data_IF_526988296470
#
_entry.id   IF_526988296470
#
_cell.length_a   1.000
_cell.length_b   1.000
_cell.length_c   1.000
_cell.angle_alpha   90.00
_cell.angle_beta   90.00
_cell.angle_gamma   90.00
#
_symmetry.space_group_name_H-M   'P 1'
#
loop_
_entity.id
_entity.type
_entity.pdbx_description
1 polymer ?
#
# COMPACT_ATOMS: atom_id res chain seq x y z
N UNK A 1 13.12 -3.13 -8.02
CA UNK A 1 12.63 -4.60 -7.69
C UNK A 1 11.85 -4.32 -6.09
N UNK A 2 11.09 -4.37 -5.38
CA UNK A 2 10.72 -4.19 -4.28
C UNK A 2 11.53 -4.20 -3.01
N UNK A 3 12.43 -5.95 -3.51
CA UNK A 3 13.02 -6.59 -2.55
C UNK A 3 14.40 -5.63 -2.36
N UNK A 4 14.46 -4.79 -1.05
CA UNK A 4 15.97 -4.59 -0.40
C UNK A 4 16.18 -4.83 0.21
N UNK A 5 17.62 -3.76 0.88
CA UNK A 5 18.16 -4.56 2.37
C UNK A 5 18.73 -3.23 3.29
N UNK A 6 18.33 -2.75 4.08
CA UNK A 6 18.39 -1.61 4.90
C UNK A 6 19.86 -1.90 5.57
N UNK A 7 20.63 -0.78 5.07
CA UNK A 7 21.95 -0.89 5.58
C UNK A 7 22.22 0.25 6.89
N UNK A 8 22.27 -0.27 8.09
CA UNK A 8 21.90 1.16 9.03
C UNK A 8 23.34 1.27 9.02
N UNK A 9 24.33 1.71 8.66
CA UNK A 9 25.54 2.17 8.36
C UNK A 9 25.42 3.54 7.16
N UNK A 10 24.44 2.81 6.49
CA UNK A 10 24.67 4.31 5.10
C UNK A 10 22.87 4.69 5.30
N UNK A 11 22.33 4.46 6.26
CA UNK A 11 20.62 4.57 6.32
C UNK A 11 20.02 4.49 5.06
N UNK A 12 20.56 3.48 3.79
CA UNK A 12 19.78 3.90 2.99
C UNK A 12 19.26 2.32 2.56
N UNK A 13 18.28 2.47 1.61
CA UNK A 13 17.91 1.23 1.05
C UNK A 13 19.20 0.90 -0.27
N UNK A 14 19.70 -0.60 0.41
CA UNK A 14 20.70 -1.06 -0.97
C UNK A 14 19.99 -2.25 -2.04
N UNK A 15 20.62 -2.44 -2.99
CA UNK A 15 20.38 -3.75 -3.54
C UNK A 15 20.21 -5.66 -2.19
N UNK A 16 19.62 -6.01 -2.43
CA UNK A 16 19.82 -7.61 -1.80
C UNK A 16 20.91 -8.10 -2.12
N UNK A 17 22.19 -8.40 -1.13
CA UNK A 17 23.53 -8.93 -1.34
C UNK A 17 24.03 -9.34 -0.10
N UNK A 18 25.25 -10.04 -0.12
CA UNK A 18 26.40 -10.24 1.14
C UNK A 18 26.96 -8.75 1.42
N UNK A 19 27.13 -7.97 0.67
CA UNK A 19 27.95 -7.02 1.30
C UNK A 19 26.99 -5.34 0.87
N UNK A 20 26.89 -4.49 1.25
CA UNK A 20 26.72 -3.22 0.97
C UNK A 20 27.07 -2.44 -0.35
N UNK A 21 26.58 -2.04 -1.34
CA UNK A 21 27.38 -1.46 -2.32
C UNK A 21 27.81 0.20 -1.91
N UNK A 22 27.55 0.53 -0.82
CA UNK A 22 28.41 2.07 -0.57
C UNK A 22 29.25 1.47 0.18
N UNK A 23 29.17 0.94 1.41
CA UNK A 23 30.33 0.91 2.57
C UNK A 23 30.53 -0.45 2.55
N UNK A 24 30.56 -1.01 1.76
CA UNK A 24 31.38 -2.78 1.93
C UNK A 24 30.85 -3.28 3.22
N UNK A 25 30.49 -2.62 4.30
CA UNK A 25 29.62 -3.77 5.12
C UNK A 25 28.90 -4.93 4.83
N UNK A 26 28.86 -5.98 5.53
CA UNK A 26 28.44 -7.42 5.05
C UNK A 26 26.65 -7.11 5.75
N UNK A 27 25.57 -7.75 5.08
CA UNK A 27 24.36 -7.02 5.40
C UNK A 27 23.80 -8.50 5.76
N UNK A 28 23.30 -8.59 6.83
CA UNK A 28 22.37 -9.66 7.79
C UNK A 28 21.32 -10.01 7.22
N UNK A 29 21.34 -11.63 6.81
CA UNK A 29 19.53 -11.86 6.26
C UNK A 29 18.38 -10.94 6.75
N UNK A 30 18.61 -10.65 7.97
CA UNK A 30 17.61 -9.99 9.03
C UNK A 30 17.70 -8.61 8.40
N UNK A 31 18.03 -7.75 7.43
CA UNK A 31 18.20 -6.31 6.82
C UNK A 31 17.51 -6.32 5.44
N UNK A 32 16.88 -7.69 5.11
CA UNK A 32 16.26 -7.98 4.37
C UNK A 32 14.40 -6.96 4.41
N UNK A 33 14.01 -6.44 3.51
CA UNK A 33 12.95 -5.89 3.59
C UNK A 33 12.12 -5.81 2.31
N UNK A 34 11.27 -5.76 2.42
CA UNK A 34 10.11 -5.25 1.05
C UNK A 34 9.17 -4.27 1.52
N UNK A 35 9.48 -2.84 0.41
CA UNK A 35 8.87 -1.82 0.40
C UNK A 35 8.47 -1.45 -0.45
N UNK A 36 7.03 -0.68 -0.41
CA UNK A 36 6.86 -0.10 -1.74
C UNK A 36 5.31 0.75 -1.28
N UNK A 37 5.61 1.88 -2.55
CA UNK A 37 4.12 2.72 -2.15
C UNK A 37 3.02 2.83 -3.03
N UNK A 38 1.90 3.36 -2.58
CA UNK A 38 0.55 3.17 -3.43
C UNK A 38 -0.03 4.24 -2.94
N UNK A 39 -0.73 4.74 -4.24
CA UNK A 39 -1.85 5.69 -4.43
C UNK A 39 -2.84 5.03 -3.82
N UNK A 40 -4.01 5.06 -3.13
CA UNK A 40 -5.17 4.77 -2.91
C UNK A 40 -6.41 6.11 -3.06
N UNK A 41 -7.33 5.43 -3.90
CA UNK A 41 -8.44 6.46 -3.03
C UNK A 41 -9.83 6.16 -2.99
N UNK A 42 -10.04 6.91 -1.59
CA UNK A 42 -11.17 6.09 -0.69
C UNK A 42 -12.01 5.78 -1.67
N UNK A 43 -12.61 6.34 -2.17
CA UNK A 43 -13.78 6.24 -2.80
C UNK A 43 -14.02 5.06 -3.98
N UNK A 44 -12.92 4.50 -4.63
CA UNK A 44 -12.69 3.25 -5.20
C UNK A 44 -12.54 2.13 -3.98
N UNK A 45 -12.08 2.12 -2.69
CA UNK A 45 -11.46 1.37 -2.16
C UNK A 45 -12.82 0.50 -1.75
N UNK A 46 -13.04 -0.62 -2.04
CA UNK A 46 -13.67 -1.60 -1.45
C UNK A 46 -13.50 -1.75 0.25
N UNK A 47 -12.59 -1.56 0.79
CA UNK A 47 -12.29 -1.56 2.18
C UNK A 47 -13.23 -0.61 3.07
N UNK A 48 -13.00 0.85 2.38
CA UNK A 48 -14.27 1.73 3.05
C UNK A 48 -15.72 1.62 3.17
N UNK A 49 -16.60 1.01 1.92
CA UNK A 49 -17.90 0.73 1.32
C UNK A 49 -18.17 -0.93 2.44
N UNK A 50 -17.09 -1.54 2.11
CA UNK A 50 -17.39 -2.74 2.46
C UNK A 50 -17.62 -2.31 4.85
N UNK A 51 -16.66 -1.06 5.58
CA UNK A 51 -16.59 -1.00 6.59
C UNK A 51 -18.18 -0.43 7.05
N UNK A 52 -18.41 0.64 5.45
CA UNK A 52 -19.26 1.35 6.49
C UNK A 52 -20.74 0.05 5.97
N UNK A 53 -20.68 -0.26 5.22
CA UNK A 53 -21.95 -1.24 5.09
C UNK A 53 -22.49 -2.03 6.00
N UNK A 54 -21.03 -2.90 6.95
CA UNK A 54 -21.32 -3.63 8.04
C UNK A 54 -22.16 -2.69 9.21
N UNK A 55 -21.58 -1.41 8.90
CA UNK A 55 -22.92 -0.25 10.14
C UNK A 55 -23.46 -0.15 9.75
N UNK A 56 -24.17 0.06 8.69
CA UNK A 56 -25.02 1.23 8.29
C UNK A 56 -25.85 0.31 8.09
N UNK A 57 -25.90 -1.00 7.69
CA UNK A 57 -26.51 -2.01 7.25
C UNK A 57 -27.39 -3.12 8.48
N UNK A 58 -26.54 -3.33 9.74
CA UNK A 58 -27.72 -3.89 10.86
C UNK A 58 -28.01 -2.70 11.62
N UNK A 59 -27.64 -1.38 11.46
CA UNK A 59 -28.06 -0.20 11.99
C UNK A 59 -29.35 0.36 11.31
N UNK A 60 -29.80 -0.10 10.13
CA UNK A 60 -30.93 -0.06 9.75
C UNK A 60 -31.70 -1.37 9.94
N UNK A 61 -31.45 -2.11 9.88
CA UNK A 61 -32.23 -3.31 10.18
C UNK A 61 -32.60 -3.24 11.62
N UNK A 62 -31.89 -2.63 12.83
CA UNK A 62 -32.34 -2.85 13.91
C UNK A 62 -32.98 -1.65 13.98
N UNK A 63 -33.30 -0.67 13.60
CA UNK A 63 -34.16 0.44 13.83
C UNK A 63 -35.49 0.50 13.04
N UNK A 64 -35.44 -0.43 11.94
CA UNK A 64 -36.99 -1.20 11.43
C UNK A 64 -37.25 -2.13 11.99
N UNK A 65 -36.53 -2.36 12.91
CA UNK A 65 -37.08 -3.45 13.88
C UNK A 65 -38.19 -3.05 14.89
N UNK A 66 -37.08 -1.94 15.48
CA UNK A 66 -38.03 -1.47 16.51
C UNK A 66 -39.36 -0.51 15.87
N UNK A 67 -39.09 0.19 14.97
CA UNK A 67 -40.37 0.83 14.08
C UNK A 67 -41.32 -0.15 14.65
N UNK A 68 -40.96 -1.37 13.62
CA UNK A 68 -41.82 -2.50 13.32
C UNK A 68 -42.65 -3.29 15.07
N UNK A 69 -41.87 -3.08 15.94
CA UNK A 69 -42.17 -3.68 17.12
C UNK A 69 -43.15 -2.79 17.77
N UNK A 70 -42.56 -0.85 17.76
CA UNK A 70 -43.75 -0.21 18.66
C UNK A 70 -44.73 -0.11 17.92
N UNK A 71 -45.11 -0.24 16.00
CA UNK A 71 -46.26 -0.12 15.61
C UNK A 71 -46.78 -1.37 15.91
N UNK A 72 -46.96 -3.00 16.07
CA UNK A 72 -47.08 -3.96 16.53
C UNK A 72 -47.61 -3.39 17.87
N UNK A 73 -47.07 -3.44 19.14
CA UNK A 73 -47.49 -2.78 20.01
C UNK A 73 -48.54 -2.06 20.07
N UNK A 74 -48.47 -0.86 19.52
CA UNK A 74 -49.53 0.24 19.52
C UNK A 74 -51.01 -0.46 18.90
N UNK A 75 -50.27 -0.46 17.72
CA UNK A 75 -51.43 -0.79 16.46
C UNK A 75 -51.62 -2.28 16.04
N UNK A 76 -51.51 -3.41 16.92
CA UNK A 76 -51.40 -4.39 16.61
C UNK A 76 -50.66 -4.91 15.37
N UNK A 77 -50.96 -5.87 14.88
CA UNK A 77 -50.41 -6.86 13.45
C UNK A 77 -51.21 -5.77 12.07
N UNK A 78 -52.31 -5.04 12.03
CA UNK A 78 -53.02 -4.62 11.15
C UNK A 78 -52.56 -2.94 10.93
N UNK A 79 -51.72 -2.44 12.11
CA UNK A 79 -50.99 -1.08 12.13
C UNK A 79 -49.52 -1.80 11.07
N UNK A 80 -48.81 -2.91 11.40
CA UNK A 80 -47.58 -3.05 10.49
C UNK A 80 -47.88 -3.50 9.24
N UNK A 81 -49.23 -3.76 8.85
CA UNK A 81 -49.55 -4.37 7.74
C UNK A 81 -49.94 -3.21 6.63
N UNK A 82 -50.25 -2.29 7.31
CA UNK A 82 -50.83 -0.59 6.60
C UNK A 82 -49.18 -0.18 6.83
N UNK A 83 -47.84 0.21 7.66
CA UNK A 83 -47.19 0.35 7.24
C UNK A 83 -46.50 -0.41 6.09
N UNK A 84 -46.15 -1.30 6.27
CA UNK A 84 -45.19 -1.87 5.15
C UNK A 84 -45.99 -2.03 4.01
N UNK A 85 -47.30 -1.76 3.64
CA UNK A 85 -48.17 -1.37 2.30
C UNK A 85 -48.09 0.23 2.15
N UNK A 86 -47.97 0.59 2.83
CA UNK A 86 -47.67 2.05 3.30
C UNK A 86 -46.87 2.62 2.73
N UNK A 87 -45.61 2.20 2.05
CA UNK A 87 -44.59 2.73 1.38
C UNK A 87 -42.95 2.60 2.72
N UNK A 88 -43.01 2.04 3.63
CA UNK A 88 -42.10 2.14 4.50
C UNK A 88 -40.90 1.61 3.41
N UNK A 89 -41.56 0.59 3.31
CA UNK A 89 -39.70 -0.27 2.43
C UNK A 89 -38.81 0.75 1.68
N UNK A 90 -39.81 1.74 0.56
CA UNK A 90 -39.53 2.67 -0.61
C UNK A 90 -38.82 3.44 0.10
N UNK A 91 -39.57 3.70 1.65
CA UNK A 91 -38.63 5.04 2.44
C UNK A 91 -37.45 4.66 2.70
N UNK A 92 -37.26 3.59 3.59
CA UNK A 92 -35.97 3.22 3.70
C UNK A 92 -35.02 3.28 2.49
N UNK A 93 -35.58 2.75 1.22
CA UNK A 93 -34.52 2.35 0.70
C UNK A 93 -33.90 3.79 -0.05
N UNK A 94 -35.07 4.63 -0.24
CA UNK A 94 -34.83 6.11 -0.64
C UNK A 94 -33.67 6.72 0.54
N UNK A 95 -33.65 6.26 1.33
CA UNK A 95 -33.03 6.65 2.51
C UNK A 95 -31.36 5.76 2.72
N UNK A 96 -31.93 4.56 2.64
CA UNK A 96 -30.43 4.38 2.32
C UNK A 96 -29.25 4.90 1.05
N UNK A 97 -29.89 4.96 -0.04
CA UNK A 97 -29.63 5.25 -1.60
C UNK A 97 -28.94 7.03 -1.54
N UNK A 98 -29.82 7.77 -0.14
CA UNK A 98 -29.04 9.22 -0.24
C UNK A 98 -27.86 9.12 0.47
N UNK A 99 -27.51 8.47 1.83
CA UNK A 99 -26.79 7.88 2.61
C UNK A 99 -25.51 7.69 1.93
N UNK A 100 -25.94 6.62 0.79
CA UNK A 100 -24.94 5.51 0.23
C UNK A 100 -24.34 7.10 -0.79
N UNK A 101 -25.09 8.12 -1.56
CA UNK A 101 -24.42 9.27 -2.24
C UNK A 101 -23.80 9.86 -1.09
N UNK A 102 -24.14 10.48 -0.26
CA UNK A 102 -23.40 11.53 0.62
C UNK A 102 -21.91 10.72 1.03
N UNK A 103 -22.47 9.53 1.01
CA UNK A 103 -21.02 8.59 1.83
C UNK A 103 -19.88 8.60 0.27
N UNK A 104 -20.56 8.58 -0.79
CA UNK A 104 -19.70 8.47 -1.97
C UNK A 104 -19.01 10.06 -2.03
N UNK A 105 -19.65 11.22 -2.41
CA UNK A 105 -19.36 12.58 -1.86
C UNK A 105 -18.48 12.87 -0.78
N UNK A 106 -18.52 12.39 0.25
CA UNK A 106 -17.57 12.51 1.26
C UNK A 106 -16.10 12.15 1.09
N UNK A 107 -16.10 10.44 0.60
CA UNK A 107 -15.12 9.30 0.15
C UNK A 107 -14.17 10.48 -0.92
N UNK A 108 -14.98 10.92 -2.22
CA UNK A 108 -14.34 11.52 -3.15
C UNK A 108 -13.54 13.05 -2.56
N UNK A 109 -14.69 13.66 -1.80
CA UNK A 109 -14.01 14.97 -1.11
C UNK A 109 -12.68 14.92 -0.51
N UNK A 110 -12.50 13.29 0.09
CA UNK A 110 -11.66 13.26 1.25
C UNK A 110 -9.89 13.43 -0.03
N UNK A 111 -9.72 13.07 -1.14
CA UNK A 111 -9.20 12.95 -2.04
C UNK A 111 -8.24 11.68 -1.86
N UNK A 112 -6.84 11.76 -2.49
CA UNK A 112 -6.07 10.55 -2.32
C UNK A 112 -5.24 10.29 -1.21
N UNK A 113 -5.09 8.83 -1.14
CA UNK A 113 -4.11 8.87 0.41
C UNK A 113 -3.30 8.06 -0.61
N UNK A 114 -1.91 8.06 -0.08
CA UNK A 114 -0.71 7.44 -0.31
C UNK A 114 -0.35 6.39 0.61
N UNK A 115 -0.26 5.31 0.81
CA UNK A 115 -0.02 4.35 1.61
C UNK A 115 1.37 3.78 1.42
N UNK A 116 2.10 3.85 2.34
CA UNK A 116 3.80 3.03 2.68
C UNK A 116 3.49 1.98 2.89
N UNK A 117 4.08 0.71 2.54
CA UNK A 117 3.91 -0.34 3.38
C UNK A 117 5.52 -0.62 3.26
N UNK A 118 6.04 -1.03 4.58
CA UNK A 118 7.47 -1.78 4.42
C UNK A 118 7.31 -3.02 5.30
N UNK A 119 7.64 -4.66 4.82
CA UNK A 119 7.38 -5.37 5.62
C UNK A 119 9.01 -5.85 5.90
N UNK A 120 9.73 -5.75 7.26
CA UNK A 120 10.76 -6.03 7.88
C UNK A 120 10.86 -7.04 8.71
N UNK A 121 12.13 -7.79 8.77
CA UNK A 121 12.07 -8.39 9.90
C UNK A 121 11.47 -8.81 11.05
N UNK A 122 11.06 -7.66 11.90
CA UNK A 122 10.40 -7.26 12.89
C UNK A 122 8.91 -7.43 12.56
N UNK A 123 8.00 -6.76 11.76
CA UNK A 123 6.88 -6.89 11.80
C UNK A 123 6.10 -6.42 9.74
N UNK A 124 5.17 -5.58 10.13
CA UNK A 124 4.64 -5.17 9.41
C UNK A 124 4.48 -3.69 9.56
N UNK A 125 4.69 -2.52 8.65
CA UNK A 125 4.44 -1.19 8.68
C UNK A 125 4.12 -0.84 8.05
N UNK A 126 2.85 0.23 8.14
CA UNK A 126 2.29 0.75 7.20
C UNK A 126 1.74 1.92 7.77
N UNK A 127 2.21 2.83 6.50
CA UNK A 127 2.12 4.48 6.76
C UNK A 127 0.85 5.06 5.71
N UNK A 128 0.09 5.86 6.02
CA UNK A 128 -0.93 6.24 5.40
C UNK A 128 -0.35 7.89 5.43
N UNK A 129 0.13 8.31 4.26
CA UNK A 129 -0.10 9.92 3.48
C UNK A 129 -0.89 10.64 3.36
N UNK A 130 -1.73 12.02 3.58
CA UNK A 130 -2.00 12.83 2.46
C UNK A 130 -1.82 13.86 1.95
N UNK A 131 -1.26 14.00 0.59
CA UNK A 131 -0.95 14.37 -0.36
C UNK A 131 -1.83 16.17 -0.19
N UNK A 132 -1.17 17.28 -0.62
CA UNK A 132 -2.09 18.79 -0.63
C UNK A 132 -3.16 18.50 0.66
N UNK A 133 -2.45 18.54 1.57
CA UNK A 133 -3.53 18.82 2.90
C UNK A 133 -4.06 19.54 3.29
N UNK A 134 -5.52 19.86 3.34
CA UNK A 134 -6.61 21.18 3.38
C UNK A 134 -7.11 20.52 4.84
N UNK A 135 -7.44 21.69 5.15
CA UNK A 135 -8.44 21.52 6.82
C UNK A 135 -9.88 21.03 6.21
N UNK A 136 -10.46 21.22 5.12
CA UNK A 136 -11.39 19.99 4.75
C UNK A 136 -10.83 18.98 4.83
N UNK A 137 -9.97 18.50 3.92
CA UNK A 137 -9.70 16.87 3.46
C UNK A 137 -9.49 16.07 4.98
N UNK A 138 -8.37 16.99 6.15
CA UNK A 138 -8.30 16.38 7.01
C UNK A 138 -10.00 16.28 8.36
N UNK A 139 -10.82 17.34 8.37
CA UNK A 139 -12.14 17.05 8.78
C UNK A 139 -13.06 16.13 8.84
N UNK A 140 -12.76 15.69 6.98
CA UNK A 140 -13.72 14.79 6.43
C UNK A 140 -13.26 13.35 6.84
N UNK A 141 -11.75 13.61 7.19
CA UNK A 141 -10.91 11.85 7.24
C UNK A 141 -10.87 11.83 8.93
N UNK A 142 -11.66 13.06 9.88
CA UNK A 142 -11.88 12.71 11.21
C UNK A 142 -10.38 12.93 11.59
N UNK A 143 -9.40 13.79 10.97
CA UNK A 143 -8.33 13.77 11.69
C UNK A 143 -8.04 15.60 12.31
N UNK A 144 -7.04 15.19 13.28
CA UNK A 144 -7.19 16.73 14.29
C UNK A 144 -5.77 17.94 12.74
N UNK A 145 -6.49 19.06 12.82
CA UNK A 145 -6.46 19.90 11.96
C UNK A 145 -4.54 20.24 12.48
N UNK A 146 -4.56 20.38 13.78
CA UNK A 146 -2.78 20.47 14.38
C UNK A 146 -1.72 19.84 13.24
N UNK A 147 -2.45 18.77 12.77
CA UNK A 147 -1.29 17.58 11.88
C UNK A 147 -0.77 18.40 10.72
N UNK A 148 -1.68 19.45 10.10
CA UNK A 148 -0.95 20.52 9.57
C UNK A 148 0.12 21.41 9.50
N UNK A 149 0.60 21.51 10.73
CA UNK A 149 1.44 22.07 11.57
C UNK A 149 2.91 21.49 10.99
N UNK A 150 2.46 20.43 10.86
CA UNK A 150 3.86 19.04 10.70
C UNK A 150 3.89 18.70 9.40
N UNK A 151 3.00 19.67 8.19
CA UNK A 151 3.34 19.37 7.39
C UNK A 151 5.09 20.24 6.63
N UNK A 152 5.48 19.63 5.67
CA UNK A 152 6.28 20.17 4.88
C UNK A 152 6.07 20.99 3.78
N UNK A 153 5.75 22.16 3.78
CA UNK A 153 5.26 23.40 2.81
C UNK A 153 6.25 23.69 2.06
N UNK A 154 7.66 23.40 2.10
CA UNK A 154 8.29 23.81 0.75
C UNK A 154 9.22 22.35 0.26
N UNK A 155 8.79 21.06 0.04
CA UNK A 155 8.35 20.37 -0.15
C UNK A 155 7.73 20.09 -1.63
N UNK A 156 8.25 19.85 -2.66
CA UNK A 156 7.39 19.80 -3.81
C UNK A 156 6.23 19.27 -4.06
N UNK A 157 6.23 18.39 -3.38
CA UNK A 157 4.89 17.16 -3.04
C UNK A 157 4.24 17.46 -1.15
N UNK A 158 3.83 18.51 -0.74
CA UNK A 158 3.74 18.60 0.39
C UNK A 158 2.64 17.41 1.29
N UNK A 159 2.93 16.61 1.85
CA UNK A 159 2.44 15.57 2.92
C UNK A 159 1.90 15.55 3.83
N UNK A 160 1.44 15.04 4.53
CA UNK A 160 1.11 14.79 5.94
C UNK A 160 0.94 13.64 6.77
N UNK A 161 1.76 12.60 7.16
CA UNK A 161 1.06 11.66 8.34
C UNK A 161 -0.14 11.50 9.01
N UNK A 162 -0.64 10.73 8.38
CA UNK A 162 -2.62 10.55 9.34
C UNK A 162 -2.32 9.29 10.29
N UNK A 163 -1.80 8.26 9.55
CA UNK A 163 -2.08 7.13 9.96
C UNK A 163 -0.44 6.55 10.48
N UNK A 164 -0.14 5.87 11.24
CA UNK A 164 0.74 4.97 11.63
C UNK A 164 0.26 3.54 12.11
N UNK A 165 0.22 2.43 11.39
CA UNK A 165 0.17 1.18 12.12
C UNK A 165 1.25 0.19 11.87
N UNK A 166 1.31 -0.70 13.37
CA UNK A 166 2.32 -1.82 13.08
C UNK A 166 1.78 -2.72 13.80
N UNK A 167 2.79 -4.42 12.93
CA UNK A 167 1.73 -5.30 13.71
C UNK A 167 3.30 -6.02 13.56
N UNK A 168 3.43 -6.58 14.83
CA UNK A 168 4.81 -7.23 14.94
C UNK A 168 4.37 -8.97 14.46
N UNK A 169 5.22 -9.73 13.91
CA UNK A 169 5.11 -10.81 13.52
C UNK A 169 4.41 -11.82 14.45
N UNK A 170 5.23 -12.13 15.58
CA UNK A 170 4.46 -12.74 16.15
C UNK A 170 3.12 -12.29 17.28
N UNK A 171 2.29 -11.19 17.08
CA UNK A 171 1.27 -10.93 17.25
C UNK A 171 0.42 -11.38 16.05
N UNK A 172 0.65 -12.12 15.01
CA UNK A 172 0.25 -11.93 14.13
C UNK A 172 -1.09 -13.73 14.12
N UNK A 173 -2.23 -13.45 14.52
CA UNK A 173 -2.95 -14.84 14.59
C UNK A 173 -3.88 -15.40 13.25
N UNK A 174 -3.81 -14.48 12.17
CA UNK A 174 -4.54 -14.88 11.55
C UNK A 174 -3.97 -14.21 9.82
N UNK A 175 -4.01 -15.02 8.54
CA UNK A 175 -4.13 -14.34 7.61
C UNK A 175 -5.20 -14.49 6.67
N UNK A 176 -5.65 -13.45 5.87
CA UNK A 176 -6.83 -13.45 4.64
C UNK A 176 -6.50 -12.75 3.62
N UNK A 177 -6.18 -13.28 2.00
CA UNK A 177 -5.93 -12.77 1.22
C UNK A 177 -7.43 -12.87 0.33
N UNK A 178 -7.38 -11.61 -0.48
CA UNK A 178 -8.19 -11.06 -1.08
C UNK A 178 -7.35 -10.70 -2.61
N UNK A 179 -7.02 -12.12 -3.74
CA UNK A 179 -6.36 -11.45 -4.72
C UNK A 179 -6.59 -10.71 -5.84
N UNK A 180 -7.65 -10.73 -5.99
CA UNK A 180 -8.90 -10.30 -7.11
C UNK A 180 -8.42 -8.98 -6.41
N UNK A 181 -8.37 -8.12 -5.59
CA UNK A 181 -8.41 -6.74 -4.86
C UNK A 181 -6.50 -6.44 -4.78
N UNK A 182 -5.86 -7.45 -4.96
CA UNK A 182 -4.40 -7.74 -4.02
C UNK A 182 -4.30 -7.02 -2.86
N UNK A 183 -5.36 -7.17 -1.78
CA UNK A 183 -5.44 -7.08 -1.05
C UNK A 183 -4.97 -8.22 0.25
N UNK A 184 -3.93 -7.95 1.14
CA UNK A 184 -3.37 -9.03 2.57
C UNK A 184 -4.13 -8.32 3.52
N UNK A 185 -4.76 -9.16 4.26
CA UNK A 185 -5.44 -8.45 5.69
C UNK A 185 -4.40 -9.65 6.78
N UNK A 186 -4.46 -9.13 7.52
CA UNK A 186 -3.22 -9.49 8.85
C UNK A 186 -4.03 -9.19 10.24
N UNK A 187 -4.34 -9.92 10.64
CA UNK A 187 -4.65 -9.93 12.25
C UNK A 187 -4.25 -10.12 13.10
N UNK A 188 -4.37 -8.89 14.38
CA UNK A 188 -3.66 -9.46 15.45
C UNK A 188 -4.44 -10.41 16.62
N UNK A 189 -4.37 -11.12 17.90
CA UNK A 189 -5.33 -11.24 18.88
C UNK A 189 -6.43 -10.86 18.36
N UNK A 190 -6.95 -9.91 18.62
CA UNK A 190 -8.33 -8.86 19.04
C UNK A 190 -8.76 -8.85 16.94
N UNK A 191 -10.05 -9.23 16.97
CA UNK A 191 -10.70 -9.55 15.82
C UNK A 191 -10.55 -7.70 15.07
N UNK A 192 -10.87 -6.79 15.85
CA UNK A 192 -10.59 -5.43 15.41
C UNK A 192 -9.44 -4.95 15.08
N UNK A 193 -8.52 -5.30 15.76
CA UNK A 193 -6.54 -5.10 15.56
C UNK A 193 -6.23 -5.65 14.24
N UNK A 194 -6.79 -4.85 13.07
CA UNK A 194 -6.24 -5.47 11.28
C UNK A 194 -5.49 -5.00 10.84
N UNK A 195 -4.58 -4.82 10.08
CA UNK A 195 -3.70 -4.29 8.96
C UNK A 195 -3.82 -4.89 7.73
N UNK A 196 -4.35 -3.72 6.63
CA UNK A 196 -4.34 -4.10 5.59
C UNK A 196 -3.20 -3.74 4.53
N UNK A 197 -2.94 -4.57 4.30
CA UNK A 197 -1.57 -4.50 3.12
C UNK A 197 -2.53 -4.51 1.75
N UNK A 198 -2.38 -2.84 0.92
CA UNK A 198 -2.54 -3.08 -0.59
C UNK A 198 -1.22 -3.43 -1.37
N UNK A 199 -1.22 -4.59 -2.11
CA UNK A 199 -0.30 -4.59 -3.00
C UNK A 199 -0.01 -4.24 -4.44
N UNK A 200 0.53 -4.14 -4.95
CA UNK A 200 0.30 -3.92 -6.25
C UNK A 200 0.90 -5.40 -7.32
N UNK A 201 0.68 -5.48 -8.20
CA UNK A 201 0.67 -6.56 -9.41
C UNK A 201 2.21 -7.19 -8.74
N UNK A 202 3.15 -6.17 -9.21
CA UNK A 202 4.06 -6.28 -9.15
C UNK A 202 5.14 -6.36 -7.74
N UNK A 203 4.53 -6.65 -6.84
CA UNK A 203 4.98 -6.34 -5.10
C UNK A 203 3.82 -7.59 -4.79
N UNK A 204 3.06 -8.13 -5.14
CA UNK A 204 2.08 -9.21 -4.66
C UNK A 204 2.76 -10.39 -4.64
N UNK A 205 3.65 -10.94 -5.40
CA UNK A 205 4.14 -12.50 -5.25
C UNK A 205 5.39 -11.92 -4.00
N UNK A 206 6.27 -10.68 -4.14
CA UNK A 206 7.06 -11.06 -3.11
C UNK A 206 7.06 -10.22 -1.96
N UNK A 207 5.93 -9.77 -1.67
CA UNK A 207 5.05 -9.88 -0.21
C UNK A 207 4.21 -10.59 0.13
N UNK A 208 4.09 -11.92 -0.47
CA UNK A 208 3.55 -12.96 -0.04
C UNK A 208 4.60 -14.15 0.08
N UNK A 209 5.52 -13.77 -0.38
CA UNK A 209 7.02 -14.94 -0.08
C UNK A 209 7.36 -14.69 1.33
N UNK A 210 7.32 -13.58 1.06
CA UNK A 210 7.63 -12.67 2.84
C UNK A 210 7.20 -13.05 3.91
N UNK A 211 5.97 -12.65 3.58
CA UNK A 211 4.81 -13.16 4.99
C UNK A 211 5.23 -14.58 4.90
N UNK A 212 5.27 -15.70 4.28
CA UNK A 212 4.78 -16.57 3.77
C UNK A 212 6.48 -17.22 4.98
N UNK A 213 7.69 -17.10 4.54
CA UNK A 213 8.98 -16.85 5.09
C UNK A 213 8.98 -16.51 6.32
N UNK A 214 7.96 -15.61 6.89
CA UNK A 214 7.98 -15.11 8.89
C UNK A 214 6.95 -15.73 9.33
N UNK A 215 5.82 -16.56 8.99
CA UNK A 215 4.75 -16.78 9.34
C UNK A 215 4.26 -18.35 8.92
N UNK A 216 4.77 -18.69 7.83
CA UNK A 216 4.87 -20.43 7.36
C UNK A 216 5.37 -21.30 8.69
N UNK A 217 6.35 -21.16 9.28
CA UNK A 217 6.56 -22.09 10.41
C UNK A 217 5.41 -22.33 11.57
N UNK A 218 4.86 -21.13 11.91
CA UNK A 218 4.31 -20.99 13.23
C UNK A 218 3.01 -21.56 13.01
N UNK A 219 3.02 -22.75 14.16
CA UNK A 219 1.81 -23.42 14.37
C UNK A 219 0.17 -22.45 14.43
N UNK A 220 0.40 -21.80 15.07
CA UNK A 220 -0.33 -20.81 15.62
C UNK A 220 -1.38 -19.56 14.67
N UNK A 221 -0.87 -20.12 13.26
CA UNK A 221 -1.58 -18.67 12.74
C UNK A 221 -2.18 -19.26 11.56
N UNK A 222 -3.67 -19.09 11.34
CA UNK A 222 -4.02 -19.32 10.00
C UNK A 222 -4.03 -19.23 9.19
N UNK A 223 -3.22 -19.50 8.03
CA UNK A 223 -3.02 -19.50 7.24
C UNK A 223 -3.78 -19.86 5.95
N UNK A 224 -4.31 -18.98 4.78
CA UNK A 224 -5.57 -19.67 4.07
C UNK A 224 -4.44 -20.91 2.69
N UNK A 225 -5.40 -22.01 2.43
CA UNK A 225 -4.89 -22.79 1.92
C UNK A 225 -4.28 -21.96 0.37
N UNK A 226 -4.44 -20.68 -0.06
CA UNK A 226 -4.40 -20.75 -1.25
C UNK A 226 -2.94 -19.67 -1.81
N UNK A 227 -2.51 -19.41 -0.50
CA UNK A 227 -1.48 -19.29 -0.54
C UNK A 227 -0.13 -19.77 -0.70
N UNK A 228 -0.41 -20.87 -0.60
CA UNK A 228 0.74 -22.12 -0.34
C UNK A 228 0.41 -22.38 -2.52
N UNK A 229 -0.84 -22.26 -2.95
CA UNK A 229 -0.49 -22.71 -4.32
C UNK A 229 0.19 -21.51 -4.97
N UNK A 230 -0.24 -20.04 -4.70
CA UNK A 230 0.24 -19.31 -5.01
C UNK A 230 1.42 -19.05 -4.90
N UNK A 231 2.40 -19.83 -3.80
CA UNK A 231 4.15 -19.90 -3.94
C UNK A 231 4.23 -21.07 -4.69
N UNK A 232 3.54 -22.15 -4.84
CA UNK A 232 4.20 -23.17 -5.99
C UNK A 232 4.28 -22.49 -7.45
N UNK A 233 3.14 -21.86 -7.62
CA UNK A 233 2.91 -21.00 -9.02
C UNK A 233 4.02 -20.25 -9.22
N UNK A 234 4.59 -19.13 -8.29
CA UNK A 234 5.19 -18.26 -8.24
C UNK A 234 6.74 -19.20 -8.54
N UNK A 235 7.05 -20.06 -7.70
CA UNK A 235 8.22 -20.69 -8.08
C UNK A 235 8.22 -21.69 -9.28
N UNK A 236 7.31 -22.30 -10.10
CA UNK A 236 7.40 -22.65 -11.62
C UNK A 236 7.29 -21.11 -12.32
N UNK A 237 7.19 -20.38 -12.16
CA UNK A 237 7.51 -19.15 -13.14
C UNK A 237 8.89 -19.03 -12.84
N UNK A 238 9.19 -18.50 -11.50
CA UNK A 238 10.85 -18.07 -11.55
C UNK A 238 11.65 -19.38 -12.22
N UNK A 239 11.07 -20.73 -12.13
CA UNK A 239 12.18 -21.56 -12.91
C UNK A 239 11.87 -21.67 -14.44
N UNK A 240 10.77 -21.26 -15.10
CA UNK A 240 10.67 -20.82 -16.33
C UNK A 240 11.29 -19.88 -17.10
N UNK A 241 11.44 -19.18 -16.30
CA UNK A 241 11.68 -17.53 -16.20
C UNK A 241 13.39 -17.95 -16.40
N UNK A 242 14.20 -18.42 -15.62
CA UNK A 242 15.61 -18.81 -15.15
C UNK A 242 15.70 -19.68 -16.20
N UNK A 243 14.71 -20.67 -16.95
CA UNK A 243 15.51 -21.15 -17.87
C UNK A 243 15.32 -20.95 -19.65
N UNK A 244 14.17 -19.79 -20.03
CA UNK A 244 14.37 -18.83 -20.99
C UNK A 244 15.52 -18.23 -20.74
N UNK A 245 16.35 -17.64 -19.77
CA UNK A 245 17.46 -16.65 -19.68
C UNK A 245 18.80 -17.83 -19.91
N UNK A 246 18.78 -18.65 -20.04
CA UNK A 246 19.67 -19.84 -20.75
C UNK A 246 19.73 -19.90 -21.49
N UNK A 247 20.45 -18.83 -22.35
CA UNK A 247 21.35 -18.81 -23.96
C UNK A 247 21.09 -20.67 -24.45
N UNK A 248 20.23 -20.33 -25.40
CA UNK A 248 19.83 -22.07 -25.87
C UNK A 248 21.04 -22.65 -26.39
N UNK A 249 22.06 -23.39 -26.47
CA UNK A 249 22.93 -24.00 -26.86
C UNK A 249 24.26 -23.22 -27.06
N UNK A 250 24.80 -23.49 -25.66
CA UNK A 250 26.19 -23.34 -25.51
C UNK A 250 27.17 -24.12 -26.89
N UNK A 251 27.00 -23.39 -27.83
CA UNK A 251 28.56 -23.29 -28.19
C UNK A 251 29.13 -22.11 -27.71
N UNK A 252 30.15 -22.91 -26.99
CA UNK A 252 31.07 -21.67 -26.39
C UNK A 252 32.09 -21.60 -27.25
N UNK A 253 31.71 -19.95 -27.26
CA UNK A 253 32.81 -19.05 -28.63
C UNK A 253 34.12 -19.37 -27.68
N UNK A 254 35.06 -19.90 -28.65
CA UNK A 254 36.35 -19.99 -28.10
C UNK A 254 36.78 -18.73 -27.57
N UNK A 255 37.86 -18.43 -26.28
CA UNK A 255 37.88 -17.21 -25.98
C UNK A 255 38.89 -16.17 -27.13
N UNK A 256 38.31 -14.92 -27.07
CA UNK A 256 38.92 -14.00 -27.90
C UNK A 256 40.62 -14.34 -27.75
N UNK A 257 41.11 -14.49 -29.17
CA UNK A 257 42.76 -14.76 -28.83
C UNK A 257 42.84 -13.47 -28.96
N UNK A 258 43.43 -12.80 -27.97
CA UNK A 258 43.78 -11.31 -27.94
C UNK A 258 45.18 -11.68 -28.63
N UNK A 259 45.03 -10.84 -30.22
CA UNK A 259 46.46 -10.23 -30.67
C UNK A 259 46.45 -9.36 -29.98
N UNK A 260 47.87 -9.22 -29.90
CA UNK A 260 48.47 -7.97 -28.91
C UNK A 260 48.89 -7.06 -29.87
N UNK A 261 48.44 -6.90 -31.01
CA UNK A 261 48.76 -5.42 -32.22
C UNK A 261 47.68 -5.30 -32.04
N UNK A 262 46.79 -4.88 -31.50
CA UNK A 262 46.03 -3.44 -31.59
C UNK A 262 46.19 -2.69 -30.69
N UNK A 263 47.19 -1.26 -31.22
CA UNK A 263 47.61 -0.28 -30.67
C UNK A 263 45.94 1.04 -30.77
N UNK A 264 45.53 0.66 -29.83
CA UNK A 264 44.56 1.74 -29.64
C UNK A 264 44.97 3.03 -29.95
N UNK A 265 44.63 3.70 -31.31
CA UNK A 265 44.52 4.72 -31.25
C UNK A 265 43.58 5.70 -30.45
N UNK A 266 43.99 6.32 -29.40
CA UNK A 266 43.03 7.28 -28.83
C UNK A 266 43.48 8.73 -29.17
N UNK A 267 42.23 8.80 -29.87
CA UNK A 267 42.31 10.43 -30.24
C UNK A 267 42.31 11.50 -29.21
N UNK A 268 43.12 12.25 -29.17
CA UNK A 268 43.46 12.91 -28.05
C UNK A 268 42.25 13.90 -27.60
N UNK A 269 41.61 13.83 -26.33
CA UNK A 269 40.72 14.49 -25.79
C UNK A 269 40.56 16.07 -25.93
N UNK A 270 39.46 16.80 -26.51
CA UNK A 270 39.25 17.69 -26.70
C UNK A 270 39.17 18.48 -25.20
N UNK A 271 39.94 19.04 -24.56
CA UNK A 271 39.43 20.20 -23.59
C UNK A 271 38.07 20.84 -23.36
N UNK A 272 37.36 20.63 -22.35
CA UNK A 272 36.02 21.65 -22.45
C UNK A 272 36.43 23.13 -22.41
N UNK A 273 35.76 23.55 -23.31
CA UNK A 273 36.10 25.17 -23.62
C UNK A 273 35.11 25.53 -22.14
N UNK A 274 35.86 26.39 -21.91
CA UNK A 274 35.15 27.40 -20.17
C UNK A 274 35.07 28.50 -20.60
N UNK A 275 33.17 28.23 -21.02
CA UNK A 275 31.98 29.26 -20.54
C UNK A 275 32.74 30.34 -19.92
N UNK A 276 32.99 31.31 -20.27
CA UNK A 276 33.59 32.80 -19.40
C UNK A 276 32.00 32.97 -19.29
N UNK A 277 31.39 33.17 -17.99
CA UNK A 277 29.80 33.93 -17.78
C UNK A 277 30.24 35.70 -17.60
N UNK A 278 29.95 36.78 -18.50
CA UNK A 278 30.14 37.65 -18.50
C UNK A 278 29.18 38.00 -17.05
N UNK A 279 29.51 38.97 -16.61
CA UNK A 279 28.52 39.63 -15.06
C UNK A 279 27.86 40.82 -15.83
N UNK A 280 26.67 40.38 -16.15
CA UNK A 280 25.13 41.44 -16.26
C UNK A 280 25.09 42.04 -14.81
N UNK A 281 25.49 43.06 -15.08
CA UNK A 281 25.15 44.26 -14.05
C UNK A 281 24.04 45.22 -14.46
N UNK A 282 22.89 45.20 -14.20
CA UNK A 282 22.03 46.20 -14.13
C UNK A 282 21.11 46.24 -12.23
N UNK A 283 21.77 46.83 -12.10
CA UNK A 283 20.92 48.40 -11.02
C UNK A 283 19.84 49.12 -11.80
N UNK A 284 18.71 48.31 -11.16
CA UNK A 284 17.48 49.27 -11.13
C UNK A 284 17.09 49.90 -9.73
N UNK A 285 17.55 51.14 -9.89
CA UNK A 285 17.37 51.92 -8.83
C UNK A 285 15.55 52.29 -9.39
N UNK A 286 14.58 52.36 -8.40
CA UNK A 286 13.51 52.85 -7.92
C UNK A 286 12.98 53.72 -7.13
N UNK A 287 12.72 54.92 -7.29
CA UNK A 287 12.47 55.91 -5.85
C UNK A 287 11.25 55.54 -5.27
#
# INVERSE_FOLDING_TARGET
MPVTAYCKKCGQDVPVGETCPLCGRSLPKSARRVAWCLTTRPSADWMCWNAAARVILPATVAVLAIVLLVEAIAGGMAAVETLLTGGLLSTVLMLLALIAFLLMVILRLQGDSVIDCVLDSKGVHVQEYVPDPTPLKMMLRLRAPSLLDKTDWDSEEPMVLTSQREIAWRDITRVQLWPEKQLILLYAPHWWMRIAIYATPLTWNDALCFIHEKIGKKKNVSIPREMALYMEQAAVLEQEQLQMDLPAGGEMLPPPEFTEDAAFDVPPAEAPEVLTAEPDSQQETIA
#
